data_IF_650627861767
#
_entry.id   IF_650627861767
#
_cell.length_a   1.000
_cell.length_b   1.000
_cell.length_c   1.000
_cell.angle_alpha   90.00
_cell.angle_beta   90.00
_cell.angle_gamma   90.00
#
_symmetry.space_group_name_H-M   'P 1'
#
loop_
_entity.id
_entity.type
_entity.pdbx_description
1 polymer ?
#
# COMPACT_ATOMS: atom_id res chain seq x y z
N UNK A 1 -2.80 -49.66 15.28
CA UNK A 1 -1.79 -48.50 15.43
C UNK A 1 -1.74 -47.52 14.59
N UNK A 2 -1.83 -48.35 12.73
CA UNK A 2 -1.40 -47.11 11.64
C UNK A 2 -2.44 -46.36 11.53
N UNK A 3 -3.67 -46.61 12.13
CA UNK A 3 -5.27 -45.74 11.53
C UNK A 3 -4.84 -44.27 12.46
N UNK A 4 -3.90 -44.69 13.63
CA UNK A 4 -4.74 -43.31 14.55
C UNK A 4 -3.43 -42.34 13.88
N UNK A 5 -2.15 -42.67 13.40
CA UNK A 5 -1.05 -41.60 12.94
C UNK A 5 -2.12 -40.85 11.24
N UNK A 6 -2.52 -41.46 10.73
CA UNK A 6 -3.24 -40.91 9.74
C UNK A 6 -4.12 -39.97 10.29
N UNK A 7 -5.14 -40.09 11.08
CA UNK A 7 -5.86 -39.18 11.76
C UNK A 7 -4.73 -37.91 12.28
N UNK A 8 -3.80 -38.06 12.50
CA UNK A 8 -3.00 -37.06 12.92
C UNK A 8 -2.72 -36.48 12.42
N UNK A 9 -2.03 -36.91 10.90
CA UNK A 9 -1.58 -36.16 9.97
C UNK A 9 -2.52 -34.91 9.40
N UNK A 10 -3.42 -36.10 9.14
CA UNK A 10 -5.12 -34.98 8.67
C UNK A 10 -5.61 -34.00 9.49
N UNK A 11 -5.31 -34.08 10.60
CA UNK A 11 -6.22 -33.34 11.49
C UNK A 11 -4.96 -31.49 11.91
N UNK A 12 -3.83 -32.31 11.57
CA UNK A 12 -2.62 -31.12 11.26
C UNK A 12 -3.17 -30.22 10.44
N UNK A 13 -3.05 -31.09 9.45
CA UNK A 13 -3.28 -30.75 7.74
C UNK A 13 -4.37 -29.60 7.78
N UNK A 14 -5.47 -29.56 8.20
CA UNK A 14 -6.47 -28.84 8.34
C UNK A 14 -6.59 -27.29 9.15
N UNK A 15 -5.20 -27.88 10.36
CA UNK A 15 -5.59 -26.72 11.21
C UNK A 15 -4.57 -25.96 10.47
N UNK A 16 -3.33 -25.73 9.54
CA UNK A 16 -2.52 -24.82 8.49
C UNK A 16 -3.27 -24.42 7.77
N UNK A 17 -4.55 -24.84 7.35
CA UNK A 17 -4.88 -24.00 6.08
C UNK A 17 -6.26 -22.82 6.74
N UNK A 18 -6.34 -23.09 7.92
CA UNK A 18 -7.58 -22.22 8.76
C UNK A 18 -6.84 -20.53 8.68
N UNK A 19 -5.94 -20.41 8.87
CA UNK A 19 -5.31 -19.20 9.10
C UNK A 19 -4.84 -18.15 8.01
N UNK A 20 -5.29 -18.48 6.76
CA UNK A 20 -5.38 -17.62 5.75
C UNK A 20 -6.42 -16.71 5.38
N UNK A 21 -7.36 -16.81 6.12
CA UNK A 21 -8.64 -15.76 5.72
C UNK A 21 -8.70 -14.73 6.94
N UNK A 22 -7.31 -14.72 7.50
CA UNK A 22 -8.03 -13.50 8.96
C UNK A 22 -7.38 -12.09 7.85
N UNK A 23 -5.94 -12.21 7.15
CA UNK A 23 -5.45 -11.06 6.66
C UNK A 23 -6.22 -10.47 5.54
N UNK A 24 -7.29 -11.22 4.76
CA UNK A 24 -7.82 -10.54 3.41
C UNK A 24 -9.14 -10.12 4.47
N UNK A 25 -9.48 -10.58 5.37
CA UNK A 25 -10.60 -9.82 6.04
C UNK A 25 -10.15 -8.26 6.72
N UNK A 26 -9.03 -7.85 6.81
CA UNK A 26 -8.71 -6.75 8.11
C UNK A 26 -8.45 -5.58 6.30
N UNK A 27 -7.91 -6.13 5.51
CA UNK A 27 -7.80 -5.26 4.19
C UNK A 27 -8.78 -4.47 3.51
N UNK A 28 -10.13 -5.50 3.72
CA UNK A 28 -11.28 -4.82 2.64
C UNK A 28 -12.31 -4.30 3.46
N UNK A 29 -11.74 -4.63 4.84
CA UNK A 29 -12.46 -3.70 6.19
C UNK A 29 -12.21 -2.78 6.55
N UNK A 30 -10.64 -2.40 6.62
CA UNK A 30 -10.15 -0.55 6.32
C UNK A 30 -10.23 -0.21 4.88
N UNK A 31 -10.01 -0.51 3.90
CA UNK A 31 -10.51 -0.03 2.95
C UNK A 31 -12.60 0.29 2.55
N UNK A 32 -12.69 -0.40 3.04
CA UNK A 32 -14.19 -0.08 3.41
C UNK A 32 -14.62 1.27 4.50
N UNK A 33 -13.51 1.22 5.20
CA UNK A 33 -13.95 2.43 6.63
C UNK A 33 -12.81 3.49 5.79
N UNK A 34 -11.94 3.39 5.13
CA UNK A 34 -11.27 4.70 4.21
C UNK A 34 -12.46 5.15 3.42
N UNK A 35 -13.10 4.26 2.70
CA UNK A 35 -14.51 5.08 1.84
C UNK A 35 -15.72 5.75 2.67
N UNK A 36 -15.86 4.96 3.86
CA UNK A 36 -16.67 6.14 4.54
C UNK A 36 -16.06 6.76 5.35
N UNK A 37 -14.90 7.45 4.82
CA UNK A 37 -14.04 8.52 5.75
C UNK A 37 -13.29 8.26 6.97
N UNK A 38 -14.13 7.17 7.44
CA UNK A 38 -13.43 6.55 9.09
C UNK A 38 -11.67 6.37 9.05
N UNK A 39 -11.35 7.59 8.99
CA UNK A 39 -9.80 7.10 8.79
C UNK A 39 -9.14 6.88 10.35
N UNK A 40 -9.87 7.17 11.35
CA UNK A 40 -8.64 6.50 12.47
C UNK A 40 -9.38 5.04 12.69
N UNK A 41 -10.35 4.53 12.19
CA UNK A 41 -10.76 3.02 12.14
C UNK A 41 -9.49 2.52 11.34
N UNK A 42 -10.02 2.83 10.10
CA UNK A 42 -9.21 2.33 8.79
C UNK A 42 -7.85 2.41 9.06
N UNK A 43 -7.20 3.35 9.37
CA UNK A 43 -5.57 3.49 9.91
C UNK A 43 -5.53 2.05 10.74
N UNK A 44 -6.35 1.85 11.87
CA UNK A 44 -5.97 0.87 12.78
C UNK A 44 -5.80 -0.46 11.73
N UNK A 45 -7.03 -1.25 11.18
CA UNK A 45 -7.01 -2.02 10.17
C UNK A 45 -6.13 -2.04 9.11
N UNK A 46 -5.19 -1.41 8.43
CA UNK A 46 -4.30 -1.38 7.81
C UNK A 46 -3.22 -1.57 8.54
N UNK A 47 -3.07 -0.67 9.57
CA UNK A 47 -1.86 -1.33 10.66
C UNK A 47 -2.05 -2.71 11.23
N UNK A 48 -2.89 -3.05 11.36
CA UNK A 48 -3.14 -4.43 11.72
C UNK A 48 -2.98 -5.67 10.51
N UNK A 49 -3.60 -5.35 9.35
CA UNK A 49 -3.09 -6.04 7.92
C UNK A 49 -1.53 -6.34 7.74
N UNK A 50 -0.97 -5.25 8.00
CA UNK A 50 0.37 -5.27 7.91
C UNK A 50 1.22 -6.29 8.54
N UNK A 51 0.52 -6.16 10.00
CA UNK A 51 1.43 -7.20 10.52
C UNK A 51 0.87 -8.49 10.32
N UNK A 52 -0.09 -9.10 9.81
CA UNK A 52 -0.09 -10.37 8.96
C UNK A 52 0.72 -10.63 8.09
N UNK A 53 0.72 -9.49 7.53
CA UNK A 53 0.71 -9.54 5.73
C UNK A 53 1.72 -8.40 5.45
N UNK A 54 2.96 -8.30 5.83
CA UNK A 54 3.90 -7.07 5.95
C UNK A 54 4.04 -6.97 4.43
N UNK A 55 3.94 -7.82 3.55
CA UNK A 55 4.16 -7.37 1.84
C UNK A 55 3.13 -6.93 1.12
N UNK A 56 2.18 -6.71 1.74
CA UNK A 56 0.93 -5.87 1.18
C UNK A 56 0.81 -4.39 0.82
N UNK A 57 1.40 -4.00 0.25
CA UNK A 57 2.13 -2.94 -0.72
C UNK A 57 0.48 -1.77 -0.83
N UNK A 58 -0.98 -2.51 -0.67
CA UNK A 58 -1.55 -1.62 -0.88
C UNK A 58 -2.23 -1.20 0.23
N UNK A 59 -1.64 -1.76 1.33
CA UNK A 59 -2.04 -1.53 2.63
C UNK A 59 -1.42 -0.09 3.12
N UNK A 60 -0.24 -0.36 2.68
CA UNK A 60 1.26 1.20 3.13
C UNK A 60 0.83 2.13 2.17
N UNK A 61 0.13 1.76 1.10
CA UNK A 61 -0.66 2.89 0.51
C UNK A 61 -1.73 3.81 0.64
N UNK A 62 -2.60 2.86 1.77
CA UNK A 62 -3.96 3.57 1.63
C UNK A 62 -3.22 4.12 3.44
N UNK A 63 -2.33 3.91 4.19
CA UNK A 63 -1.79 4.46 5.34
C UNK A 63 -1.20 5.81 4.78
N UNK A 64 -0.65 5.45 3.59
CA UNK A 64 0.35 7.32 3.31
C UNK A 64 -1.31 7.86 2.58
N UNK A 65 -2.50 7.46 2.19
CA UNK A 65 -3.39 8.60 1.89
C UNK A 65 -3.90 9.01 3.18
N UNK A 66 -3.92 8.39 4.31
CA UNK A 66 -4.46 8.87 5.47
C UNK A 66 -4.00 10.09 6.08
N UNK A 67 -2.35 9.39 6.09
CA UNK A 67 -1.50 10.18 6.75
C UNK A 67 -1.54 11.43 5.62
N UNK A 68 -1.55 11.84 4.81
CA UNK A 68 -1.87 12.98 3.62
C UNK A 68 -3.25 13.84 4.34
N UNK A 69 -4.43 12.86 4.44
CA UNK A 69 -5.76 13.79 5.44
C UNK A 69 -5.30 14.31 6.61
N UNK A 70 -4.18 13.92 7.51
CA UNK A 70 -3.55 14.29 8.45
C UNK A 70 -2.49 15.19 8.76
N UNK A 71 -2.40 15.77 7.42
CA UNK A 71 -1.15 16.50 7.38
C UNK A 71 0.13 15.73 8.26
N UNK A 72 0.29 14.79 7.99
CA UNK A 72 1.78 13.87 8.34
C UNK A 72 2.42 13.49 7.58
N UNK A 73 3.76 14.45 7.14
CA UNK A 73 3.96 14.33 5.66
C UNK A 73 5.19 13.16 5.80
N UNK A 74 5.27 13.29 7.30
CA UNK A 74 6.95 11.98 7.27
C UNK A 74 5.93 10.47 7.40
N UNK A 75 5.23 10.18 8.17
CA UNK A 75 4.54 9.38 7.92
C UNK A 75 3.78 8.98 6.58
N UNK A 76 3.07 9.78 5.64
CA UNK A 76 3.00 9.82 4.62
C UNK A 76 4.06 9.47 3.66
N UNK A 77 5.01 9.98 3.31
CA UNK A 77 6.30 9.35 2.62
C UNK A 77 7.14 8.23 3.06
N UNK A 78 7.08 8.17 3.94
CA UNK A 78 7.39 6.33 4.82
C UNK A 78 6.43 5.61 4.37
N UNK A 79 5.27 5.87 4.46
CA UNK A 79 4.54 4.32 3.97
C UNK A 79 4.33 4.35 2.07
N UNK A 80 4.70 5.89 1.43
CA UNK A 80 4.79 5.72 0.03
C UNK A 80 6.30 5.13 -0.48
N UNK A 81 7.25 5.48 0.07
CA UNK A 81 8.45 4.64 0.03
C UNK A 81 8.32 2.83 0.43
N UNK A 82 7.79 2.72 1.10
CA UNK A 82 7.09 1.07 1.40
C UNK A 82 6.49 0.57 0.22
N UNK A 83 5.20 1.19 -0.04
CA UNK A 83 4.97 0.66 -1.31
C UNK A 83 5.77 0.77 -2.51
N UNK A 84 6.82 1.75 -3.07
CA UNK A 84 7.54 1.63 -3.74
C UNK A 84 8.78 0.65 -4.37
N UNK A 85 9.14 -0.01 -2.57
CA UNK A 85 9.61 -1.00 -2.50
C UNK A 85 9.65 -1.92 -2.69
N UNK A 86 8.01 -2.49 -2.37
CA UNK A 86 7.14 -3.81 -2.39
C UNK A 86 6.83 -4.06 -4.15
N UNK A 87 6.22 -2.52 -4.65
CA UNK A 87 5.73 -2.91 -6.07
C UNK A 87 6.13 -1.20 -6.91
N UNK A 88 7.59 -1.40 -7.12
CA UNK A 88 7.96 -0.32 -7.90
C UNK A 88 7.28 0.06 -9.36
N UNK A 89 6.68 -0.62 -9.72
CA UNK A 89 5.86 -0.16 -10.89
C UNK A 89 4.27 0.65 -10.27
N UNK A 90 3.99 0.87 -9.02
CA UNK A 90 2.99 1.19 -8.87
C UNK A 90 2.69 2.88 -8.95
N UNK A 91 1.88 2.55 -10.27
CA UNK A 91 1.66 4.26 -10.48
C UNK A 91 1.18 5.17 -9.83
N UNK A 92 0.53 5.13 -8.63
CA UNK A 92 -0.52 6.06 -7.85
C UNK A 92 0.64 6.53 -6.54
N UNK A 93 1.65 5.40 -6.41
CA UNK A 93 2.43 5.74 -4.73
C UNK A 93 3.67 6.56 -6.01
N UNK A 94 4.32 6.32 -7.15
CA UNK A 94 4.59 7.13 -7.87
C UNK A 94 4.46 8.53 -8.25
N UNK A 95 3.21 9.24 -8.31
CA UNK A 95 2.73 9.83 -8.49
C UNK A 95 2.63 11.17 -7.37
N UNK A 96 1.93 10.35 -6.02
CA UNK A 96 2.26 11.05 -4.97
C UNK A 96 3.50 11.17 -4.49
N UNK A 97 4.70 10.52 -4.62
CA UNK A 97 6.12 11.28 -4.37
C UNK A 97 5.78 12.34 -5.05
N UNK A 98 5.96 12.00 -6.58
CA UNK A 98 6.11 13.28 -7.57
C UNK A 98 5.84 14.64 -6.69
N UNK A 99 4.29 14.83 -6.60
CA UNK A 99 3.76 15.58 -5.96
C UNK A 99 4.58 16.30 -4.83
N UNK A 100 4.66 15.05 -4.01
CA UNK A 100 5.61 15.57 -2.23
C UNK A 100 6.99 16.07 -2.82
N UNK A 101 7.78 15.90 -4.15
CA UNK A 101 8.90 16.48 -4.44
C UNK A 101 8.62 17.73 -4.85
N UNK A 102 7.89 18.21 -5.84
CA UNK A 102 7.37 19.59 -6.12
C UNK A 102 6.83 20.29 -5.53
N UNK A 103 6.10 19.93 -4.18
CA UNK A 103 5.90 20.50 -2.77
C UNK A 103 7.63 21.01 -2.24
N UNK A 104 8.63 20.22 -2.20
CA UNK A 104 9.75 20.47 -1.58
C UNK A 104 10.84 21.76 -2.10
N UNK A 105 10.11 21.60 -3.88
CA UNK A 105 10.95 22.41 -4.76
C UNK A 105 12.35 21.21 -5.57
N UNK A 106 11.96 20.20 -5.07
CA UNK A 106 13.03 19.15 -5.65
C UNK A 106 12.89 18.75 -7.20
N UNK A 107 13.30 19.90 -8.04
CA UNK A 107 12.89 19.63 -8.99
C UNK A 107 13.66 18.65 -10.11
N UNK A 108 14.73 18.53 -9.68
CA UNK A 108 15.90 17.63 -9.73
C UNK A 108 15.60 15.98 -9.70
N UNK A 109 14.62 16.15 -8.76
CA UNK A 109 13.98 14.34 -8.30
C UNK A 109 12.81 14.28 -8.95
N UNK A 110 12.42 15.38 -9.10
CA UNK A 110 10.98 14.88 -10.23
C UNK A 110 11.40 14.80 -11.52
N UNK A 111 12.47 15.44 -11.99
CA UNK A 111 12.56 14.82 -13.19
C UNK A 111 12.92 13.54 -13.40
N UNK A 112 13.33 12.90 -12.26
CA UNK A 112 13.80 11.79 -12.35
C UNK A 112 12.44 10.78 -12.25
N UNK A 113 11.93 10.88 -11.34
CA UNK A 113 10.74 9.99 -10.90
C UNK A 113 9.07 10.21 -12.22
N UNK A 114 10.01 11.55 -13.41
CA UNK A 114 8.99 11.80 -14.09
C UNK A 114 8.88 10.30 -15.09
N UNK A 115 10.36 10.43 -15.52
CA UNK A 115 11.17 9.47 -16.32
C UNK A 115 10.17 8.26 -16.09
N UNK A 116 10.61 7.56 -14.77
CA UNK A 116 9.98 6.17 -14.21
C UNK A 116 8.88 6.28 -14.51
N UNK A 117 7.69 7.31 -13.83
CA UNK A 117 6.14 7.46 -14.19
C UNK A 117 5.85 7.36 -15.32
N UNK A 118 6.66 7.62 -16.28
CA UNK A 118 6.32 7.93 -17.78
C UNK A 118 6.21 6.61 -18.29
N UNK A 119 7.20 5.60 -17.61
CA UNK A 119 7.82 4.16 -18.51
C UNK A 119 6.67 3.01 -17.50
N UNK A 120 5.73 3.50 -16.25
CA UNK A 120 5.17 3.07 -15.96
C UNK A 120 3.45 2.86 -15.61
N UNK A 121 3.48 4.62 -15.77
CA UNK A 121 1.63 4.63 -15.78
C UNK A 121 0.61 3.98 -17.40
N UNK A 122 -0.14 3.77 -16.82
CA UNK A 122 -1.36 3.26 -17.36
C UNK A 122 -3.06 3.92 -17.41
N UNK A 123 -3.62 4.57 -15.68
CA UNK A 123 -4.37 5.28 -15.66
C UNK A 123 -3.91 6.88 -15.39
N UNK A 124 -2.90 7.31 -14.64
CA UNK A 124 -2.70 8.47 -14.30
C UNK A 124 -1.62 9.09 -15.54
N UNK A 125 -1.69 8.43 -16.91
CA UNK A 125 -0.38 9.02 -17.77
C UNK A 125 -0.90 10.85 -18.27
N UNK A 126 -2.36 11.00 -18.29
CA UNK A 126 -2.61 12.12 -18.52
C UNK A 126 -2.16 13.15 -17.46
N UNK A 127 -1.58 13.10 -16.04
CA UNK A 127 -0.52 13.75 -15.18
C UNK A 127 0.60 14.18 -15.63
N UNK A 128 1.30 13.81 -16.87
CA UNK A 128 2.61 13.72 -17.44
C UNK A 128 2.94 15.73 -17.72
N UNK A 129 1.67 15.81 -18.74
CA UNK A 129 1.86 17.14 -18.91
C UNK A 129 1.34 18.18 -17.73
N UNK A 130 0.94 17.83 -16.59
CA UNK A 130 0.27 18.70 -15.00
C UNK A 130 2.52 18.63 -14.64
N UNK A 131 3.13 17.49 -14.81
CA UNK A 131 4.19 17.15 -13.86
C UNK A 131 5.16 18.46 -14.68
N UNK A 132 5.21 18.42 -16.31
CA UNK A 132 6.21 18.97 -16.93
C UNK A 132 5.69 20.40 -16.74
N UNK A 133 4.66 20.77 -16.68
CA UNK A 133 4.58 22.61 -16.52
C UNK A 133 4.76 23.00 -15.38
N UNK A 134 5.22 21.65 -14.18
CA UNK A 134 5.29 22.32 -12.58
C UNK A 134 6.94 22.29 -12.98
N UNK A 135 8.05 22.13 -13.94
CA UNK A 135 9.13 21.89 -13.70
C UNK A 135 9.58 23.58 -14.28
#
# INVERSE_FOLDING_TARGET
MKNIKFLYITFISIILFANSSNAQNFFDEAKKKYEEKNYEESKFLFQRNIVFNPKDAKSYLYLAKIFENEENEGEQIKNINTTLLLEPNNEEAMFILIKYELKKSNYNRVKELKDSFSMICTNLCKEKKNIEESL
#
